data_IF_779362560391
#
_entry.id   IF_779362560391
#
_cell.length_a   1.000
_cell.length_b   1.000
_cell.length_c   1.000
_cell.angle_alpha   90.00
_cell.angle_beta   90.00
_cell.angle_gamma   90.00
#
_symmetry.space_group_name_H-M   'P 1'
#
loop_
_entity.id
_entity.type
_entity.pdbx_description
1 polymer ?
#
# COMPACT_ATOMS: atom_id res chain seq x y z
N UNK A 1 -1.36 -23.64 13.28
CA UNK A 1 -1.19 -22.02 13.30
C UNK A 1 -0.95 -21.67 11.76
N UNK A 2 -1.13 -20.26 11.55
CA UNK A 2 -1.43 -19.68 10.24
C UNK A 2 0.02 -18.78 10.16
N UNK A 3 0.38 -18.21 9.07
CA UNK A 3 1.11 -17.40 8.00
C UNK A 3 0.70 -16.31 7.77
N UNK A 4 0.05 -15.05 8.15
CA UNK A 4 -0.08 -14.05 6.79
C UNK A 4 0.88 -13.73 5.48
N UNK A 5 0.36 -14.38 4.43
CA UNK A 5 1.45 -14.24 3.64
C UNK A 5 1.00 -13.06 2.41
N UNK A 6 -0.20 -12.78 2.33
CA UNK A 6 -0.63 -10.89 1.17
C UNK A 6 -1.52 -10.71 2.07
N UNK A 7 -1.96 -9.30 2.09
CA UNK A 7 -3.35 -8.25 2.08
C UNK A 7 -3.66 -8.00 0.52
N UNK A 8 -4.79 -7.88 0.24
CA UNK A 8 -5.34 -7.33 -1.61
C UNK A 8 -5.96 -5.76 -1.30
N UNK A 9 -5.79 -5.25 -1.93
CA UNK A 9 -6.18 -3.61 -2.05
C UNK A 9 -6.96 -3.76 -3.78
N UNK A 10 -8.05 -3.45 -4.18
CA UNK A 10 -8.47 -3.71 -5.68
C UNK A 10 -7.79 -1.85 -5.86
N UNK A 11 -7.89 -1.76 -7.23
CA UNK A 11 -6.87 -0.76 -7.90
C UNK A 11 -7.50 -0.86 -8.81
N UNK A 12 -8.10 1.21 -9.38
CA UNK A 12 -8.42 1.84 -10.62
C UNK A 12 -7.42 1.42 -11.77
N UNK A 13 -6.78 2.14 -11.52
CA UNK A 13 -5.63 2.11 -12.71
C UNK A 13 -3.89 1.52 -11.81
N UNK A 14 -3.72 0.41 -12.01
CA UNK A 14 -3.08 -0.43 -11.92
C UNK A 14 -1.52 0.06 -11.87
N UNK A 15 -1.20 0.90 -13.36
CA UNK A 15 0.23 1.48 -13.47
C UNK A 15 0.50 2.51 -12.52
N UNK A 16 -0.32 3.47 -12.30
CA UNK A 16 -0.40 4.73 -10.96
C UNK A 16 0.10 4.14 -9.79
N UNK A 17 -1.22 2.93 -9.32
CA UNK A 17 -0.73 2.00 -7.89
C UNK A 17 0.93 1.38 -7.92
N UNK A 18 1.24 0.81 -9.15
CA UNK A 18 2.19 0.27 -9.04
C UNK A 18 3.61 1.36 -8.52
N UNK A 19 3.64 2.74 -9.06
CA UNK A 19 4.39 3.52 -9.56
C UNK A 19 4.59 4.20 -7.77
N UNK A 20 3.14 4.37 -7.15
CA UNK A 20 3.42 4.80 -5.99
C UNK A 20 3.84 4.20 -5.00
N UNK A 21 3.40 2.61 -4.73
CA UNK A 21 4.14 1.50 -3.88
C UNK A 21 6.05 1.56 -3.86
N UNK A 22 6.08 1.73 -5.14
CA UNK A 22 7.44 1.62 -5.35
C UNK A 22 7.91 3.11 -5.01
N UNK A 23 7.43 3.88 -5.13
CA UNK A 23 8.40 5.48 -4.68
C UNK A 23 8.42 5.99 -3.48
N UNK A 24 7.07 5.09 -2.97
CA UNK A 24 6.94 5.15 -1.49
C UNK A 24 6.79 4.69 -0.44
N UNK A 25 7.27 3.58 -0.46
CA UNK A 25 7.76 2.39 0.45
C UNK A 25 8.27 1.54 0.07
N UNK A 26 9.10 1.37 -1.22
CA UNK A 26 9.82 0.37 -1.92
C UNK A 26 9.57 -0.75 -2.22
N UNK A 27 8.28 -1.22 -2.29
CA UNK A 27 7.45 -2.37 -3.02
C UNK A 27 7.49 -2.57 -4.42
N UNK A 28 8.07 -3.31 -4.88
CA UNK A 28 8.48 -3.67 -6.20
C UNK A 28 7.95 -4.90 -6.70
N UNK A 29 7.64 -4.76 -7.64
CA UNK A 29 6.68 -5.90 -8.52
C UNK A 29 7.89 -7.45 -8.58
N UNK A 30 6.71 -8.20 -7.73
CA UNK A 30 7.55 -9.70 -7.72
C UNK A 30 6.80 -10.76 -8.63
N UNK A 31 5.54 -10.42 -8.86
CA UNK A 31 4.91 -11.19 -9.81
C UNK A 31 3.60 -10.61 -9.93
N UNK A 32 3.09 -10.90 -11.58
CA UNK A 32 2.32 -10.53 -12.16
C UNK A 32 1.31 -11.89 -12.55
N UNK A 33 -0.17 -11.71 -12.49
CA UNK A 33 -0.94 -12.78 -12.98
C UNK A 33 -2.61 -12.23 -13.94
N UNK A 34 -1.98 -12.59 -15.11
CA UNK A 34 -3.00 -12.02 -16.35
C UNK A 34 -4.00 -12.79 -16.46
N UNK A 35 -5.16 -12.83 -16.46
CA UNK A 35 -6.46 -13.24 -16.30
C UNK A 35 -7.45 -12.11 -17.41
N UNK A 36 -8.40 -13.10 -17.70
CA UNK A 36 -9.12 -12.45 -19.25
C UNK A 36 -9.84 -11.45 -18.41
N UNK A 37 -10.29 -11.39 -17.47
CA UNK A 37 -10.96 -10.14 -17.17
C UNK A 37 -10.65 -9.16 -15.58
N UNK A 38 -9.04 -9.55 -14.91
CA UNK A 38 -8.33 -9.18 -14.29
C UNK A 38 -6.81 -9.31 -14.19
N UNK A 39 -6.30 -8.35 -13.59
CA UNK A 39 -4.43 -8.51 -12.82
C UNK A 39 -5.02 -8.82 -11.67
N UNK A 40 -3.63 -9.77 -11.38
CA UNK A 40 -3.07 -9.96 -10.18
C UNK A 40 -1.47 -9.53 -9.77
N UNK A 41 -1.35 -8.30 -8.90
CA UNK A 41 0.13 -7.55 -9.20
C UNK A 41 0.42 -8.35 -7.44
N UNK A 42 1.79 -8.95 -7.50
CA UNK A 42 2.27 -9.33 -5.85
C UNK A 42 3.34 -7.86 -5.67
N UNK A 43 3.26 -7.45 -4.65
CA UNK A 43 4.36 -6.08 -4.52
C UNK A 43 5.13 -6.58 -2.99
N UNK A 44 6.29 -6.39 -3.20
CA UNK A 44 6.94 -6.73 -2.10
C UNK A 44 8.83 -6.04 -1.67
N UNK A 45 9.17 -6.15 -1.14
CA UNK A 45 10.65 -5.69 -0.73
C UNK A 45 11.42 -6.48 -0.09
N UNK A 46 12.50 -6.06 0.14
CA UNK A 46 13.70 -6.77 0.86
C UNK A 46 13.60 -7.34 2.61
N UNK A 47 12.54 -5.84 3.00
CA UNK A 47 12.11 -6.07 4.62
C UNK A 47 11.25 -7.10 5.41
N UNK A 48 10.46 -7.66 4.75
CA UNK A 48 9.81 -9.19 4.86
C UNK A 48 9.35 -9.61 3.65
N UNK A 49 9.03 -10.99 3.83
CA UNK A 49 8.45 -11.70 3.00
C UNK A 49 6.80 -11.32 2.65
N UNK A 50 5.92 -10.58 3.14
CA UNK A 50 4.70 -10.19 3.36
C UNK A 50 4.49 -9.38 1.89
N UNK A 51 3.23 -9.84 1.46
CA UNK A 51 3.36 -9.40 -0.08
C UNK A 51 2.09 -8.31 -0.24
N UNK A 52 1.80 -7.28 -0.88
CA UNK A 52 0.58 -6.46 -0.88
C UNK A 52 0.08 -6.94 -2.37
N UNK A 53 -1.02 -7.89 -2.33
CA UNK A 53 -2.01 -8.07 -3.64
C UNK A 53 -2.43 -7.02 -4.68
N UNK A 54 -2.41 -6.43 -5.21
CA UNK A 54 -3.30 -5.31 -5.91
C UNK A 54 -3.98 -6.09 -7.09
N UNK A 55 -5.54 -6.04 -6.67
CA UNK A 55 -6.28 -6.52 -8.06
C UNK A 55 -6.71 -5.47 -9.19
N UNK A 56 -6.30 -5.54 -10.18
CA UNK A 56 -7.04 -4.87 -11.24
C UNK A 56 -7.94 -5.44 -12.16
N UNK A 57 -9.82 -5.04 -11.99
CA UNK A 57 -10.75 -5.62 -12.52
C UNK A 57 -10.32 -4.57 -13.96
N UNK A 58 -10.43 -4.98 -14.98
CA UNK A 58 -10.16 -4.80 -16.21
C UNK A 58 -11.46 -3.54 -17.21
N UNK A 59 -12.57 -4.24 -16.06
CA UNK A 59 -13.73 -3.12 -16.47
C UNK A 59 -14.47 -2.56 -15.80
N UNK A 60 -13.03 -1.78 -14.97
CA UNK A 60 -13.91 -1.14 -13.77
C UNK A 60 -13.44 0.54 -14.28
N UNK A 61 -14.78 0.92 -14.46
CA UNK A 61 -14.39 2.39 -14.91
C UNK A 61 -14.20 3.62 -14.29
N UNK A 62 -14.20 3.51 -12.83
CA UNK A 62 -14.44 4.78 -11.56
C UNK A 62 -13.45 4.00 -10.74
N UNK A 63 -13.07 4.63 -10.18
CA UNK A 63 -12.53 4.66 -8.37
C UNK A 63 -13.02 4.09 -7.86
N UNK A 64 -12.49 3.28 -6.92
CA UNK A 64 -13.26 2.51 -5.71
C UNK A 64 -13.63 3.78 -4.59
N UNK A 65 -14.80 3.33 -4.23
CA UNK A 65 -14.98 4.00 -2.73
C UNK A 65 -14.69 3.58 -1.87
N UNK A 66 -14.69 4.01 -0.67
CA UNK A 66 -14.19 3.80 0.59
C UNK A 66 -15.58 2.81 1.45
N UNK A 67 -16.50 3.31 1.37
CA UNK A 67 -18.06 2.83 2.21
C UNK A 67 -17.43 2.95 3.83
N UNK A 68 -17.89 2.39 4.42
CA UNK A 68 -17.99 2.34 5.99
C UNK A 68 -17.14 0.96 6.33
N UNK A 69 -16.67 0.42 5.81
CA UNK A 69 -15.71 -0.67 6.24
C UNK A 69 -14.34 -0.51 5.50
N UNK A 70 -14.03 0.43 5.04
CA UNK A 70 -12.54 0.43 4.91
C UNK A 70 -11.62 0.59 5.95
N UNK A 71 -10.51 -0.58 6.09
CA UNK A 71 -9.51 0.02 6.92
C UNK A 71 -7.86 0.51 6.10
N UNK A 72 -7.11 -0.33 6.87
CA UNK A 72 -5.72 0.29 5.98
C UNK A 72 -4.76 -0.72 6.12
N UNK A 73 -3.39 -0.34 5.67
CA UNK A 73 -1.94 -1.07 5.49
C UNK A 73 -1.24 -0.48 6.11
N UNK A 74 -0.65 -0.73 7.70
CA UNK A 74 0.53 -0.11 8.17
C UNK A 74 1.80 -0.56 7.82
N UNK A 75 2.71 0.39 7.79
CA UNK A 75 4.06 -0.06 7.51
C UNK A 75 5.04 0.93 8.85
N UNK A 76 6.13 0.22 8.77
CA UNK A 76 7.11 1.25 9.99
C UNK A 76 8.30 1.67 9.27
N UNK A 77 8.84 2.58 9.69
CA UNK A 77 10.10 3.39 8.67
C UNK A 77 10.97 3.82 9.67
N UNK A 78 12.45 3.59 9.73
CA UNK A 78 13.16 4.01 10.75
C UNK A 78 13.17 5.56 11.40
N UNK A 79 13.06 6.48 10.20
CA UNK A 79 12.95 7.75 10.73
C UNK A 79 11.16 8.63 9.66
N UNK A 80 10.62 8.67 10.61
CA UNK A 80 8.84 8.76 10.04
C UNK A 80 9.46 10.63 9.49
N UNK A 81 9.32 11.11 10.17
CA UNK A 81 9.98 12.68 9.90
C UNK A 81 10.34 12.85 8.40
N UNK A 82 11.15 11.81 8.16
CA UNK A 82 12.03 12.02 7.02
C UNK A 82 11.45 11.78 5.98
N UNK A 83 10.49 10.55 6.30
CA UNK A 83 9.51 9.74 5.31
C UNK A 83 8.38 10.77 5.00
N UNK A 84 8.15 11.16 5.58
CA UNK A 84 6.80 12.54 5.55
C UNK A 84 7.39 13.59 4.71
N UNK A 85 8.35 13.74 5.05
CA UNK A 85 9.00 15.00 3.92
C UNK A 85 9.40 14.65 2.89
N UNK A 86 10.00 13.47 2.58
CA UNK A 86 10.35 12.73 1.17
C UNK A 86 8.87 12.62 0.25
N UNK A 87 7.56 12.36 1.16
CA UNK A 87 6.43 11.98 0.17
C UNK A 87 5.78 13.55 -0.26
N UNK A 88 5.41 14.68 0.73
CA UNK A 88 5.34 15.93 0.49
C UNK A 88 6.32 16.06 -0.50
N UNK A 89 8.02 15.80 -0.91
CA UNK A 89 8.37 16.73 -1.97
C UNK A 89 7.89 15.70 -2.99
N UNK A 90 8.07 14.75 -3.16
CA UNK A 90 7.76 13.59 -4.62
C UNK A 90 6.09 14.41 -4.44
N UNK A 91 5.03 14.82 -4.15
CA UNK A 91 3.91 15.33 -4.22
C UNK A 91 2.48 14.37 -4.09
N UNK A 92 2.94 13.74 -2.82
CA UNK A 92 1.68 12.42 -2.46
C UNK A 92 1.38 13.11 -1.24
N UNK A 93 1.43 14.49 -0.67
CA UNK A 93 0.16 15.50 -0.18
C UNK A 93 0.09 14.14 1.31
N UNK A 94 0.68 13.56 1.87
CA UNK A 94 0.64 12.95 3.50
C UNK A 94 0.03 13.49 4.13
N UNK A 95 -0.48 13.37 5.50
CA UNK A 95 -1.24 13.74 6.43
C UNK A 95 -0.07 14.40 7.52
N UNK A 96 -0.63 14.91 8.40
CA UNK A 96 0.74 15.44 9.51
C UNK A 96 0.95 14.20 10.11
N UNK A 97 2.05 14.21 10.59
CA UNK A 97 2.50 13.32 11.96
C UNK A 97 1.61 13.81 13.23
N UNK A 98 1.27 12.51 13.68
CA UNK A 98 0.70 12.64 14.80
C UNK A 98 1.31 11.60 15.46
N UNK A 99 1.65 11.68 16.87
CA UNK A 99 1.94 11.24 18.54
C UNK A 99 0.67 10.53 19.17
N UNK A 100 0.57 8.81 19.09
CA UNK A 100 -0.48 8.80 20.17
C UNK A 100 0.14 7.86 21.09
N UNK A 101 -0.53 8.21 22.14
CA UNK A 101 -0.24 7.51 23.91
C UNK A 101 -1.47 6.30 23.94
N UNK A 102 -1.27 5.46 24.79
CA UNK A 102 -2.61 4.84 25.25
C UNK A 102 -1.88 4.32 26.68
N UNK A 103 -2.24 4.44 27.91
CA UNK A 103 -1.86 4.21 29.05
C UNK A 103 -0.67 4.23 29.49
N UNK A 104 0.15 5.66 29.02
CA UNK A 104 1.59 6.31 28.89
C UNK A 104 2.50 5.35 27.94
N UNK A 105 2.07 4.80 27.08
CA UNK A 105 2.61 3.77 26.20
C UNK A 105 2.49 4.66 24.88
N UNK A 106 3.23 4.95 24.00
CA UNK A 106 3.45 5.32 22.50
C UNK A 106 2.83 4.42 21.11
N UNK A 107 1.86 5.01 21.03
CA UNK A 107 1.71 3.64 19.66
C UNK A 107 2.28 3.79 18.25
#
# INVERSE_FOLDING_TARGET
>A
MARAIHSMIRVFDLDRSLAFYREAFGLELVERLDFEDFTLAYLRNDENDFELELTWNHDQAEPYGHGSGYGHLAVVVEDLAAEHARLEDLGHSPRGVVEMEHAGKPL
#
